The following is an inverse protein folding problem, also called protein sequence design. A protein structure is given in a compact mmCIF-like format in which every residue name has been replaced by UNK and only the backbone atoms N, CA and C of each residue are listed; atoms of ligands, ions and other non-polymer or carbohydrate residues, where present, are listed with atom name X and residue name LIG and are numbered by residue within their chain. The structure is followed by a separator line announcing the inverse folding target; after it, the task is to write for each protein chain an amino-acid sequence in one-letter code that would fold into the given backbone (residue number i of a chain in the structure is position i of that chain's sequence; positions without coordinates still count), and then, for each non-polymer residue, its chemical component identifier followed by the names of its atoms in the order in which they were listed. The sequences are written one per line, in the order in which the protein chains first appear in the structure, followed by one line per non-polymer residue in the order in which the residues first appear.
data_IF_326066133127
#
_entry.id   IF_326066133127
#
_cell.length_a   1.000
_cell.length_b   1.000
_cell.length_c   1.000
_cell.angle_alpha   90.00
_cell.angle_beta   90.00
_cell.angle_gamma   90.00
#
_symmetry.space_group_name_H-M   'P 1'
#
loop_
_entity.id
_entity.type
_entity.pdbx_description
1 polymer ?
#
# COMPACT_ATOMS: atom_id res chain seq x y z
N UNK A 1 14.54 10.62 19.30
CA UNK A 1 14.90 10.99 17.66
C UNK A 1 15.68 12.74 17.94
N UNK A 2 16.48 12.45 16.83
CA UNK A 2 17.55 13.81 16.77
C UNK A 2 17.30 14.68 16.20
N UNK A 3 17.31 15.84 17.24
CA UNK A 3 16.84 17.40 15.93
C UNK A 3 17.42 17.36 14.73
N UNK A 4 16.84 17.36 13.69
CA UNK A 4 17.31 18.06 12.35
C UNK A 4 17.02 19.00 12.56
N UNK A 5 18.25 20.01 12.26
CA UNK A 5 17.75 21.71 11.90
C UNK A 5 17.91 22.00 10.19
N UNK A 6 17.89 20.74 9.37
CA UNK A 6 17.21 21.43 8.27
C UNK A 6 16.85 19.95 7.94
N UNK A 7 15.41 20.51 7.11
CA UNK A 7 14.60 19.41 6.47
C UNK A 7 15.40 18.64 5.81
N UNK A 8 15.20 17.16 5.30
CA UNK A 8 15.37 16.33 4.66
C UNK A 8 14.35 16.38 3.24
N UNK A 9 15.28 16.41 2.31
CA UNK A 9 14.42 16.36 1.32
C UNK A 9 15.43 14.98 0.26
N UNK A 10 15.86 14.33 1.21
CA UNK A 10 16.44 12.84 -0.10
C UNK A 10 14.96 12.34 -0.73
N UNK A 11 14.02 11.98 -0.01
CA UNK A 11 12.72 11.51 -0.67
C UNK A 11 12.29 12.35 -2.04
N UNK A 12 11.62 11.54 -2.92
CA UNK A 12 11.11 12.45 -4.08
C UNK A 12 9.30 12.09 -3.99
N UNK A 13 8.88 13.09 -4.14
CA UNK A 13 7.28 13.52 -4.23
C UNK A 13 7.01 14.37 -3.63
N UNK A 14 5.77 14.34 -3.05
CA UNK A 14 4.89 16.07 -2.44
C UNK A 14 5.37 16.12 -1.28
N UNK A 15 6.61 17.14 -0.96
CA UNK A 15 7.27 17.30 0.43
C UNK A 15 6.32 18.36 1.16
N UNK A 16 5.90 17.70 2.09
CA UNK A 16 4.92 18.88 3.12
C UNK A 16 5.37 18.98 3.99
N UNK A 17 5.59 20.45 4.51
CA UNK A 17 6.71 21.11 5.70
C UNK A 17 5.01 20.57 6.83
N UNK A 18 5.70 20.54 8.05
CA UNK A 18 5.09 20.43 9.01
C UNK A 18 5.55 20.61 10.71
N UNK A 19 5.07 21.32 10.93
CA UNK A 19 5.61 21.82 12.65
C UNK A 19 4.48 22.48 13.41
N UNK A 20 4.68 21.83 14.51
CA UNK A 20 3.42 21.56 15.52
C UNK A 20 3.76 22.92 16.86
N UNK A 21 5.22 23.57 16.99
CA UNK A 21 5.39 24.37 17.62
C UNK A 21 5.77 25.70 16.93
N UNK A 22 6.31 25.73 15.82
CA UNK A 22 6.96 26.84 14.58
C UNK A 22 8.04 27.08 15.22
N UNK A 23 9.06 25.68 15.58
CA UNK A 23 10.28 25.76 16.04
C UNK A 23 10.96 24.67 15.16
N UNK A 24 10.04 23.74 15.13
CA UNK A 24 10.45 21.44 14.91
C UNK A 24 9.84 21.37 13.56
N UNK A 25 10.65 22.17 12.16
CA UNK A 25 9.68 21.86 11.23
C UNK A 25 10.60 20.28 10.64
N UNK A 26 9.08 19.37 10.27
CA UNK A 26 9.26 18.20 9.56
C UNK A 26 8.99 18.38 8.17
N UNK A 27 9.74 17.70 7.50
CA UNK A 27 9.63 17.49 6.20
C UNK A 27 9.13 15.88 5.74
N UNK A 28 7.53 15.69 5.62
CA UNK A 28 7.10 14.36 5.10
C UNK A 28 7.17 14.48 3.82
N UNK A 29 7.12 13.13 3.34
CA UNK A 29 7.33 13.00 1.90
C UNK A 29 5.91 12.29 1.32
N UNK A 30 5.11 12.59 0.81
CA UNK A 30 3.83 12.03 0.28
C UNK A 30 3.82 11.20 -1.20
N UNK A 31 3.02 10.25 -0.99
CA UNK A 31 3.19 9.11 -2.61
C UNK A 31 1.69 8.37 -2.28
N UNK A 32 1.15 7.87 -3.40
CA UNK A 32 -0.18 7.57 -3.26
C UNK A 32 -0.01 6.62 -4.69
N UNK A 33 -0.60 5.53 -4.34
CA UNK A 33 -1.30 4.60 -5.52
C UNK A 33 -2.54 4.23 -5.31
N UNK A 34 -3.22 4.36 -6.56
CA UNK A 34 -4.57 4.96 -6.04
C UNK A 34 -5.40 3.89 -6.65
N UNK A 35 -6.81 4.07 -5.98
CA UNK A 35 -7.32 2.92 -6.13
C UNK A 35 -7.08 1.69 -5.70
N UNK A 36 -6.62 1.58 -4.48
CA UNK A 36 -6.36 -0.25 -3.25
C UNK A 36 -7.16 -1.00 -3.31
N UNK A 37 -7.86 0.21 -2.28
CA UNK A 37 -8.97 -0.57 -1.37
C UNK A 37 -10.33 -0.71 -2.26
N UNK A 38 -10.51 0.43 -3.41
CA UNK A 38 -11.92 0.08 -4.16
C UNK A 38 -11.45 -0.83 -5.04
N UNK A 39 -10.51 -1.23 -6.09
CA UNK A 39 -10.01 -2.23 -6.52
C UNK A 39 -10.73 -3.22 -6.27
N UNK A 40 -9.92 -4.07 -4.69
CA UNK A 40 -10.40 -5.21 -4.15
C UNK A 40 -11.69 -5.34 -3.80
N UNK A 41 -12.25 -3.93 -3.69
CA UNK A 41 -13.69 -4.17 -3.27
C UNK A 41 -14.57 -4.30 -4.72
N UNK A 42 -13.81 -3.99 -5.72
CA UNK A 42 -14.49 -4.29 -7.21
C UNK A 42 -14.18 -6.07 -7.28
N UNK A 43 -13.18 -6.14 -7.28
CA UNK A 43 -13.26 -7.62 -7.08
C UNK A 43 -13.61 -8.39 -6.02
N UNK A 44 -14.57 -8.44 -5.21
CA UNK A 44 -14.82 -8.78 -4.06
C UNK A 44 -16.20 -8.98 -4.66
N UNK A 45 -16.68 -7.58 -4.37
CA UNK A 45 -18.06 -7.47 -5.22
C UNK A 45 -18.70 -7.48 -6.03
N UNK A 46 -18.24 -6.86 -7.31
CA UNK A 46 -18.43 -7.10 -8.79
C UNK A 46 -18.43 -7.96 -9.76
N UNK A 47 -17.02 -9.01 -9.32
CA UNK A 47 -16.54 -9.90 -9.98
C UNK A 47 -16.72 -11.38 -9.15
N UNK A 48 -16.48 -11.49 -7.94
CA UNK A 48 -16.69 -12.57 -7.26
C UNK A 48 -17.99 -12.43 -6.79
N UNK A 49 -18.44 -11.17 -6.49
CA UNK A 49 -20.21 -11.49 -6.34
C UNK A 49 -20.44 -12.02 -4.65
N UNK A 50 -19.05 -11.93 -3.76
CA UNK A 50 -19.19 -12.63 -2.39
C UNK A 50 -20.02 -11.64 -1.53
N UNK A 51 -20.22 -12.10 -0.57
CA UNK A 51 -21.81 -11.56 0.55
C UNK A 51 -20.74 -10.94 1.83
N UNK A 52 -19.42 -11.19 1.78
CA UNK A 52 -18.11 -10.39 2.54
C UNK A 52 -16.57 -10.72 2.62
N UNK A 53 -16.10 -9.45 2.82
CA UNK A 53 -14.58 -10.32 2.79
C UNK A 53 -13.93 -11.10 3.27
N UNK A 54 -14.67 -11.27 4.66
CA UNK A 54 -13.98 -12.49 5.54
C UNK A 54 -13.92 -13.66 5.19
N UNK A 55 -15.42 -13.91 4.33
CA UNK A 55 -15.46 -15.38 3.51
C UNK A 55 -14.05 -15.34 2.44
N UNK A 56 -13.99 -14.54 1.86
CA UNK A 56 -13.23 -14.25 0.82
C UNK A 56 -11.43 -14.16 1.34
N UNK A 57 -11.02 -13.70 2.46
CA UNK A 57 -9.95 -13.36 3.54
C UNK A 57 -9.70 -14.81 3.90
N UNK A 58 -10.67 -15.42 4.17
CA UNK A 58 -10.30 -16.81 4.91
C UNK A 58 -9.82 -18.14 3.69
N UNK A 59 -10.34 -17.81 2.69
CA UNK A 59 -9.55 -18.66 1.08
C UNK A 59 -8.69 -18.31 0.78
N UNK A 60 -7.79 -16.68 1.13
CA UNK A 60 -6.74 -16.61 0.64
C UNK A 60 -5.49 -16.41 1.77
N UNK A 61 -4.79 -17.77 1.46
CA UNK A 61 -3.79 -18.25 2.47
C UNK A 61 -2.48 -17.46 2.10
N UNK A 62 -2.03 -16.38 2.65
CA UNK A 62 -0.86 -15.42 2.53
C UNK A 62 0.63 -16.76 2.45
N UNK A 63 0.32 -17.53 3.14
CA UNK A 63 1.74 -18.93 2.66
C UNK A 63 1.65 -18.86 1.02
N UNK A 64 0.41 -18.91 0.30
CA UNK A 64 0.65 -19.40 -1.26
C UNK A 64 1.13 -17.95 -1.80
N UNK A 65 1.15 -16.34 -1.08
CA UNK A 65 1.32 -15.47 -1.99
C UNK A 65 3.07 -15.91 -2.50
N UNK A 66 2.69 -15.02 -3.24
CA UNK A 66 4.45 -15.41 -4.04
C UNK A 66 4.74 -16.59 -4.65
N UNK A 67 3.66 -17.57 -4.57
CA UNK A 67 4.25 -18.69 -5.05
C UNK A 67 3.91 -18.67 -6.71
N UNK A 68 2.32 -18.32 -6.72
CA UNK A 68 1.81 -18.49 -7.79
C UNK A 68 1.87 -17.71 -9.29
N UNK A 69 1.60 -17.99 -10.41
CA UNK A 69 2.20 -17.31 -11.78
C UNK A 69 1.57 -15.89 -12.27
N UNK A 70 0.03 -15.69 -11.47
CA UNK A 70 -0.74 -15.04 -11.74
C UNK A 70 -0.58 -13.71 -10.90
N UNK A 71 0.06 -12.65 -12.25
CA UNK A 71 -0.16 -11.10 -11.73
C UNK A 71 -1.00 -10.31 -11.69
N UNK A 72 -1.26 -9.06 -10.59
CA UNK A 72 -2.37 -8.17 -11.30
C UNK A 72 -1.61 -6.69 -11.28
N UNK A 73 -2.06 -6.01 -12.27
CA UNK A 73 -1.14 -4.41 -12.50
C UNK A 73 -2.65 -3.90 -12.34
N UNK A 74 -1.99 -2.92 -11.07
CA UNK A 74 -2.97 -2.21 -10.16
C UNK A 74 -4.32 -0.93 -10.83
N UNK A 75 -3.54 -0.55 -11.58
CA UNK A 75 -3.96 0.73 -12.04
C UNK A 75 -5.38 0.87 -12.59
N UNK A 76 -6.19 0.90 -12.06
CA UNK A 76 -7.39 0.36 -12.36
C UNK A 76 -8.30 1.85 -12.68
N UNK A 77 -7.48 3.08 -12.76
CA UNK A 77 -8.05 4.06 -13.10
C UNK A 77 -7.19 5.35 -13.20
N UNK A 78 -6.28 4.78 -14.08
CA UNK A 78 -5.01 5.61 -14.28
C UNK A 78 -4.11 5.36 -13.30
N UNK A 79 -2.99 6.34 -13.51
CA UNK A 79 -1.57 6.43 -12.50
C UNK A 79 -0.82 7.95 -12.77
N UNK A 80 -1.00 8.57 -11.06
CA UNK A 80 -0.28 10.13 -11.29
C UNK A 80 0.64 9.94 -10.76
N UNK A 81 1.90 9.13 -9.49
CA UNK A 81 2.56 9.21 -9.01
C UNK A 81 3.80 8.86 -9.74
N UNK A 82 3.65 7.57 -10.08
CA UNK A 82 4.46 6.30 -10.88
C UNK A 82 4.60 6.90 -12.32
N UNK A 83 3.74 7.11 -13.29
CA UNK A 83 3.54 7.13 -14.76
C UNK A 83 3.32 8.30 -14.95
N UNK A 84 2.52 9.21 -14.61
CA UNK A 84 1.57 10.16 -14.69
C UNK A 84 0.72 10.10 -16.02
N UNK A 85 0.06 9.19 -15.92
CA UNK A 85 -1.01 8.57 -17.14
C UNK A 85 -2.39 8.15 -16.73
N UNK A 86 -3.04 9.06 -16.90
CA UNK A 86 -4.51 8.78 -16.63
C UNK A 86 -4.98 7.56 -17.52
N UNK A 87 -4.63 7.24 -18.60
CA UNK A 87 -5.33 6.37 -19.62
C UNK A 87 -5.04 4.99 -19.10
N UNK A 88 -4.45 4.54 -18.35
CA UNK A 88 -3.48 3.32 -17.74
C UNK A 88 -4.70 2.07 -16.71
N UNK A 89 -5.23 1.38 -16.87
CA UNK A 89 -5.98 0.16 -16.95
C UNK A 89 -5.47 -1.05 -16.15
N UNK A 90 -6.16 -1.29 -15.66
CA UNK A 90 -5.76 -2.71 -14.55
C UNK A 90 -6.16 -3.98 -15.18
N UNK A 91 -4.82 -5.15 -15.31
CA UNK A 91 -4.87 -6.03 -15.49
C UNK A 91 -4.29 -7.32 -15.27
N UNK A 92 -4.90 -8.43 -15.51
CA UNK A 92 -4.67 -10.00 -14.90
C UNK A 92 -3.88 -10.21 -16.24
N UNK A 93 -2.58 -10.98 -15.45
CA UNK A 93 -1.29 -11.23 -16.76
C UNK A 93 -1.17 -13.06 -16.03
N UNK A 94 -1.16 -13.92 -17.08
CA UNK A 94 -1.44 -15.30 -16.77
C UNK A 94 -2.16 -16.28 -15.98
N UNK A 95 -3.99 -15.90 -16.43
CA UNK A 95 -4.66 -16.24 -16.17
C UNK A 95 -4.89 -17.69 -16.74
N UNK A 96 -5.41 -19.07 -15.76
CA UNK A 96 -5.24 -20.46 -16.58
C UNK A 96 -6.91 -20.77 -15.99
N UNK A 97 -7.26 -21.67 -16.85
CA UNK A 97 -8.59 -22.46 -16.49
C UNK A 97 -8.74 -23.08 -14.89
N UNK A 98 -7.77 -23.18 -14.51
CA UNK A 98 -7.19 -23.91 -13.06
C UNK A 98 -7.44 -22.26 -11.79
N UNK A 99 -7.33 -21.68 -12.74
CA UNK A 99 -7.53 -20.01 -11.54
C UNK A 99 -8.72 -19.51 -10.89
N UNK A 100 -8.32 -19.80 -9.08
CA UNK A 100 -9.43 -19.52 -8.79
C UNK A 100 -9.86 -18.50 -8.05
N UNK A 101 -11.32 -18.27 -7.49
CA UNK A 101 -11.54 -16.89 -6.90
C UNK A 101 -10.30 -16.62 -5.56
N UNK A 102 -9.40 -17.40 -4.93
CA UNK A 102 -8.30 -16.67 -4.13
C UNK A 102 -7.27 -16.64 -5.00
N UNK A 103 -6.33 -17.61 -5.88
CA UNK A 103 -6.12 -16.36 -6.55
C UNK A 103 -5.92 -15.48 -7.34
N UNK A 104 -7.14 -14.96 -7.32
CA UNK A 104 -7.66 -13.49 -8.29
C UNK A 104 -7.10 -12.51 -7.12
N UNK A 105 -7.70 -12.61 -5.59
CA UNK A 105 -8.06 -12.04 -4.51
C UNK A 105 -6.32 -11.74 -4.29
N UNK A 106 -5.61 -12.88 -3.93
CA UNK A 106 -4.21 -12.56 -4.08
C UNK A 106 -3.25 -11.93 -4.69
N UNK A 107 -3.61 -12.10 -5.61
CA UNK A 107 -3.04 -11.52 -7.05
C UNK A 107 -3.24 -9.91 -7.04
N UNK A 108 -4.64 -9.74 -6.25
CA UNK A 108 -5.01 -8.05 -6.07
C UNK A 108 -4.26 -7.63 -5.36
N UNK A 109 -4.34 -8.25 -3.89
CA UNK A 109 -3.38 -7.76 -3.02
C UNK A 109 -1.90 -7.78 -2.93
N UNK A 110 -1.19 -8.64 -3.70
CA UNK A 110 0.27 -8.60 -4.14
C UNK A 110 0.33 -7.92 -5.22
N UNK A 111 -0.42 -7.24 -6.49
CA UNK A 111 -0.14 -6.35 -7.48
C UNK A 111 -0.14 -5.19 -6.66
N UNK A 112 -1.12 -4.93 -5.84
CA UNK A 112 -0.93 -3.92 -5.03
C UNK A 112 0.04 -3.50 -4.32
N UNK A 113 0.91 -3.98 -3.23
CA UNK A 113 1.71 -4.58 -2.56
C UNK A 113 3.37 -3.59 -3.31
N UNK A 114 3.16 -4.52 -4.97
CA UNK A 114 4.22 -4.39 -5.55
C UNK A 114 4.32 -2.83 -6.01
N UNK A 115 2.84 -2.35 -6.46
CA UNK A 115 2.65 -0.89 -6.64
C UNK A 115 3.57 0.12 -5.54
N UNK A 116 3.35 -0.10 -4.19
CA UNK A 116 3.85 0.25 -3.63
C UNK A 116 4.97 -0.03 -2.97
N UNK A 117 6.04 -1.78 -3.86
CA UNK A 117 7.39 -1.11 -3.81
C UNK A 117 7.93 -0.76 -4.75
N UNK A 118 7.35 -0.63 -5.57
CA UNK A 118 8.01 0.18 -7.12
C UNK A 118 7.93 2.08 -6.63
N UNK A 119 6.62 2.24 -5.70
CA UNK A 119 6.50 3.80 -5.26
C UNK A 119 7.75 4.26 -4.42
N UNK A 120 7.39 2.87 -3.29
CA UNK A 120 8.83 3.62 -2.28
C UNK A 120 10.26 3.43 -3.20
N UNK A 121 10.92 2.77 -3.92
CA UNK A 121 11.75 2.55 -4.98
C UNK A 121 12.16 4.35 -5.85
N UNK A 122 10.90 4.99 -6.40
CA UNK A 122 11.06 5.91 -7.38
C UNK A 122 11.00 6.69 -6.44
N UNK A 123 10.30 6.84 -5.33
CA UNK A 123 10.27 7.88 -4.34
C UNK A 123 11.82 7.93 -3.17
N UNK A 124 12.90 6.85 -3.57
CA UNK A 124 13.66 6.69 -2.51
C UNK A 124 13.75 6.48 -1.18
N UNK A 125 12.49 6.16 -0.41
CA UNK A 125 12.37 6.12 0.22
C UNK A 125 12.47 4.58 0.80
N UNK A 126 13.57 4.61 2.41
CA UNK A 126 14.32 3.49 2.45
C UNK A 126 13.49 2.64 3.00
N UNK A 127 12.87 1.35 2.89
CA UNK A 127 12.08 0.43 3.40
C UNK A 127 12.92 -0.59 4.57
N UNK A 128 14.53 -0.40 4.81
CA UNK A 128 15.35 -0.77 5.78
C UNK A 128 14.77 0.34 6.70
N UNK A 129 13.85 -0.37 7.44
CA UNK A 129 13.92 0.77 9.32
C UNK A 129 13.43 -0.04 9.68
N UNK A 130 13.79 0.33 11.32
CA UNK A 130 14.17 0.09 12.70
C UNK A 130 13.04 -0.34 12.92
N UNK A 131 11.68 0.88 12.38
CA UNK A 131 9.89 0.66 12.82
C UNK A 131 9.42 0.44 11.96
N UNK A 132 8.20 -0.28 12.51
CA UNK A 132 7.22 -1.19 11.73
C UNK A 132 6.61 0.30 10.88
N UNK A 133 6.53 0.17 9.65
CA UNK A 133 5.33 0.54 8.63
C UNK A 133 3.69 0.59 9.22
N UNK A 134 3.33 1.72 9.60
CA UNK A 134 2.08 1.62 10.35
C UNK A 134 0.68 1.49 8.78
N UNK A 135 0.16 0.58 9.06
CA UNK A 135 -1.50 0.03 8.45
C UNK A 135 -2.20 1.05 9.09
N UNK A 136 -3.32 1.72 8.57
CA UNK A 136 -4.23 2.44 8.95
C UNK A 136 -5.67 1.64 7.94
N UNK A 137 -7.20 1.79 8.39
CA UNK A 137 -8.06 1.83 7.02
C UNK A 137 -8.37 0.73 6.55
N UNK A 138 -8.99 0.42 5.81
CA UNK A 138 -10.03 -0.52 5.34
C UNK A 138 -9.12 -1.89 5.16
N UNK A 139 -8.11 -1.66 3.75
CA UNK A 139 -7.42 -2.78 3.86
C UNK A 139 -6.44 -3.09 5.26
N UNK A 140 -5.91 -2.53 6.46
CA UNK A 140 -5.19 -3.19 7.14
C UNK A 140 -6.44 -4.32 8.14
N UNK A 141 -7.70 -3.98 7.92
CA UNK A 141 -8.70 -5.18 8.43
C UNK A 141 -7.95 -6.30 8.16
N UNK A 142 -7.68 -6.43 6.82
CA UNK A 142 -6.96 -8.16 6.42
C UNK A 142 -6.02 -8.22 7.01
N UNK A 143 -5.45 -9.32 8.14
CA UNK A 143 -4.33 -10.13 8.46
C UNK A 143 -3.70 -10.34 6.89
N UNK A 144 -4.03 -11.11 6.26
CA UNK A 144 -3.60 -11.79 5.06
C UNK A 144 -2.98 -10.65 4.17
N UNK A 145 -3.58 -9.85 4.06
CA UNK A 145 -3.21 -8.21 3.39
C UNK A 145 -1.56 -7.67 3.98
N UNK A 146 -2.06 -7.38 5.02
CA UNK A 146 -1.14 -6.88 6.23
C UNK A 146 0.56 -7.97 5.95
N UNK A 147 0.28 -9.32 5.96
CA UNK A 147 1.25 -10.23 5.79
C UNK A 147 1.84 -10.18 4.43
N UNK A 148 1.55 -9.95 3.65
CA UNK A 148 1.26 -9.63 1.74
C UNK A 148 2.45 -8.54 1.58
N UNK A 149 2.06 -7.26 2.29
CA UNK A 149 2.54 -6.15 2.74
C UNK A 149 3.84 -6.20 3.14
N UNK A 150 4.00 -7.40 4.60
CA UNK A 150 5.10 -7.02 4.95
C UNK A 150 6.25 -8.26 4.21
N UNK A 151 5.75 -9.41 3.22
CA UNK A 151 6.41 -10.07 2.46
C UNK A 151 7.32 -9.38 1.35
N UNK A 152 6.07 -8.54 0.71
CA UNK A 152 6.73 -7.79 -0.81
C UNK A 152 7.61 -6.67 -0.22
N UNK A 153 7.10 -5.97 0.42
CA UNK A 153 8.43 -4.95 1.19
C UNK A 153 9.18 -5.11 1.92
N UNK A 154 9.53 -5.93 2.66
CA UNK A 154 10.26 -6.54 3.36
C UNK A 154 10.42 -5.80 4.57
N UNK A 155 9.75 -5.21 4.99
CA UNK A 155 9.40 -4.93 6.22
C UNK A 155 8.61 -4.67 7.37
N UNK A 156 8.62 -4.91 8.60
CA UNK A 156 7.60 -4.76 9.80
C UNK A 156 6.14 -4.11 9.52
N UNK A 157 4.59 -4.91 8.96
CA UNK A 157 3.87 -3.78 9.20
C UNK A 157 2.94 -4.21 10.66
N UNK A 158 2.63 -3.12 10.91
CA UNK A 158 2.02 -2.77 12.25
C UNK A 158 0.72 -2.24 11.99
N UNK A 159 -0.58 -2.88 12.16
CA UNK A 159 -1.68 -2.64 12.58
C UNK A 159 -1.88 -1.50 13.64
N UNK A 160 -2.73 -0.78 12.98
CA UNK A 160 -3.53 0.43 13.93
C UNK A 160 -4.94 -0.02 14.20
N UNK A 161 -5.42 -0.06 15.64
CA UNK A 161 -6.50 -0.43 16.17
C UNK A 161 -7.59 0.59 16.81
N UNK A 162 -6.67 1.78 17.13
CA UNK A 162 -7.34 2.95 17.74
C UNK A 162 -7.89 4.27 16.23
N UNK A 163 -8.57 5.04 16.55
CA UNK A 163 -8.94 6.62 15.99
C UNK A 163 -7.23 6.70 15.21
N UNK A 164 -7.48 6.87 13.98
CA UNK A 164 -6.59 7.77 13.17
C UNK A 164 -7.10 8.55 12.44
N UNK A 165 -6.09 8.86 11.58
CA UNK A 165 -6.21 9.88 10.16
C UNK A 165 -6.10 11.29 11.01
N UNK A 166 -6.69 11.94 9.94
CA UNK A 166 -6.65 13.60 9.78
C UNK A 166 -6.84 14.07 10.52
N UNK A 167 -8.73 13.68 11.23
CA UNK A 167 -9.44 14.30 12.00
C UNK A 167 -8.77 13.88 13.43
N UNK A 168 -8.30 12.70 13.78
CA UNK A 168 -7.87 12.14 14.89
C UNK A 168 -6.32 13.32 15.24
N UNK A 169 -5.25 13.42 14.39
CA UNK A 169 -4.57 14.84 14.00
C UNK A 169 -4.60 16.01 14.39
N UNK A 170 -6.16 16.47 13.68
CA UNK A 170 -6.42 17.60 14.11
C UNK A 170 -6.44 18.21 15.41
N UNK A 171 -7.50 16.76 16.08
CA UNK A 171 -8.22 17.31 17.52
C UNK A 171 -7.16 16.97 18.17
N UNK A 172 -6.10 16.34 17.78
CA UNK A 172 -4.82 16.38 19.04
C UNK A 172 -4.03 17.68 19.14
N UNK A 173 -3.84 18.12 17.73
CA UNK A 173 -3.22 19.80 17.64
C UNK A 173 -4.08 20.76 18.29
N UNK A 174 -5.17 20.40 18.35
CA UNK A 174 -6.20 21.92 19.02
C UNK A 174 -6.32 21.18 20.51
N UNK A 175 -5.99 20.29 21.04
CA UNK A 175 -5.53 19.77 22.41
C UNK A 175 -4.58 20.39 22.86
N UNK A 176 -3.26 20.09 22.35
CA UNK A 176 -2.20 20.49 22.82
C UNK A 176 -1.54 21.78 22.13
N UNK A 177 -1.92 22.54 21.25
CA UNK A 177 -1.55 23.72 20.48
C UNK A 177 -2.38 24.64 21.25
N UNK A 178 -3.77 24.53 21.37
CA UNK A 178 -4.80 25.78 21.40
C UNK A 178 -5.43 25.63 22.96
N UNK A 179 -5.29 24.50 23.99
CA UNK A 179 -5.76 24.34 24.67
C UNK A 179 -4.59 24.10 25.69
N UNK A 180 -3.62 23.97 25.45
CA UNK A 180 -2.50 23.37 26.16
C UNK A 180 -2.12 22.15 27.36
N UNK A 181 -3.59 21.11 26.63
CA UNK A 181 -3.82 19.78 27.62
C UNK A 181 -2.59 19.10 27.09
N UNK A 182 -1.76 18.25 27.86
CA UNK A 182 -1.15 16.83 27.61
C UNK A 182 -1.13 16.52 26.23
N UNK A 183 -0.78 15.79 25.62
CA UNK A 183 -0.83 14.93 24.30
C UNK A 183 -2.06 13.57 24.90
N UNK A 184 -2.79 13.61 24.42
CA UNK A 184 -3.25 12.02 24.94
C UNK A 184 -2.71 10.87 23.96
N UNK A 185 -2.98 9.82 24.74
CA UNK A 185 -2.49 8.69 23.97
C UNK A 185 -3.53 8.04 23.75
N UNK A 186 -4.09 8.78 21.94
CA UNK A 186 -5.10 8.18 21.44
C UNK A 186 -5.34 7.35 20.60
N UNK A 187 -3.50 6.97 19.87
CA UNK A 187 -3.28 5.93 18.56
C UNK A 187 -2.96 4.32 19.20
N UNK A 188 -4.20 3.24 19.35
CA UNK A 188 -3.48 1.96 19.86
C UNK A 188 -3.06 0.96 18.91
N UNK A 189 -2.27 0.01 19.24
CA UNK A 189 -1.16 -0.78 18.34
C UNK A 189 -1.69 -2.22 18.68
N UNK A 190 -2.28 -2.42 17.16
CA UNK A 190 -2.32 -3.94 16.97
C UNK A 190 -0.88 -4.92 16.90
N UNK A 191 -1.31 -5.87 16.03
CA UNK A 191 -0.27 -7.21 15.52
C UNK A 191 0.56 -6.51 14.64
N UNK A 192 1.66 -6.75 14.56
CA UNK A 192 2.98 -6.78 14.08
C UNK A 192 3.22 -8.01 13.00
N UNK A 193 2.77 -7.91 11.77
CA UNK A 193 3.51 -8.80 10.51
C UNK A 193 5.27 -8.77 9.78
N UNK A 194 5.48 -9.50 10.53
CA UNK A 194 7.13 -9.68 9.95
C UNK A 194 7.34 -9.99 8.76
N UNK A 195 8.02 -10.33 8.03
CA UNK A 195 8.72 -10.71 6.66
C UNK A 195 8.83 -11.92 7.38
N UNK A 196 7.51 -13.07 6.25
CA UNK A 196 7.99 -14.22 6.19
C UNK A 196 8.41 -14.80 5.36
N UNK A 197 8.75 -16.16 4.99
CA UNK A 197 9.40 -16.77 4.10
C UNK A 197 8.54 -16.94 2.54
N UNK A 198 7.60 -16.80 2.69
CA UNK A 198 7.33 -15.83 0.93
C UNK A 198 7.68 -14.58 0.53
N UNK A 199 8.74 -13.73 1.19
CA UNK A 199 9.77 -12.52 0.90
C UNK A 199 10.59 -12.83 -0.17
N UNK A 200 10.94 -13.74 -0.56
CA UNK A 200 11.85 -14.11 -1.45
C UNK A 200 11.18 -14.62 -2.83
N UNK A 201 10.03 -15.03 -2.73
CA UNK A 201 9.21 -15.82 -3.76
C UNK A 201 8.11 -14.33 -4.13
N UNK A 202 8.18 -13.11 -3.61
CA UNK A 202 7.95 -11.97 -4.40
C UNK A 202 8.82 -11.09 -5.04
N UNK A 203 10.36 -11.25 -4.58
CA UNK A 203 11.18 -10.74 -5.52
C UNK A 203 11.22 -11.20 -7.51
N UNK A 204 11.05 -12.41 -6.95
CA UNK A 204 10.85 -12.94 -8.66
C UNK A 204 9.94 -12.53 -9.00
N UNK A 205 8.35 -12.50 -8.59
CA UNK A 205 7.41 -12.02 -9.47
C UNK A 205 7.19 -10.62 -9.35
N UNK A 206 7.74 -9.79 -8.41
CA UNK A 206 8.27 -8.52 -8.77
C UNK A 206 8.89 -7.74 -10.14
N UNK A 207 10.01 -8.56 -10.30
CA UNK A 207 11.03 -8.24 -11.35
C UNK A 207 10.27 -8.86 -12.50
N UNK A 208 8.87 -9.43 -12.62
CA UNK A 208 7.97 -9.70 -13.97
C UNK A 208 6.92 -8.75 -14.29
N UNK A 209 6.55 -8.19 -12.77
CA UNK A 209 5.88 -7.16 -12.67
C UNK A 209 5.81 -5.72 -13.08
N UNK A 210 7.13 -5.37 -13.05
CA UNK A 210 8.44 -4.51 -13.82
C UNK A 210 8.07 -4.22 -15.18
N UNK A 211 7.81 -5.07 -15.92
CA UNK A 211 7.75 -5.31 -17.36
C UNK A 211 6.51 -4.71 -17.54
N UNK A 212 5.25 -5.73 -16.83
CA UNK A 212 3.89 -5.23 -17.48
C UNK A 212 3.52 -3.89 -17.87
N UNK A 213 4.21 -2.79 -17.08
CA UNK A 213 3.38 -2.04 -18.09
C UNK A 213 4.29 -1.47 -19.48
N UNK A 214 5.78 -2.01 -19.31
CA UNK A 214 6.58 -2.10 -20.44
C UNK A 214 5.37 -2.78 -21.87
N UNK A 215 5.15 -3.66 -21.19
CA UNK A 215 4.39 -4.67 -22.46
C UNK A 215 2.97 -3.90 -22.80
N UNK A 216 2.63 -3.32 -21.60
CA UNK A 216 0.94 -2.40 -21.99
C UNK A 216 1.32 -1.44 -22.95
N UNK A 217 2.20 -0.88 -23.24
CA UNK A 217 2.83 0.30 -24.24
C UNK A 217 2.20 0.00 -25.65
N UNK A 218 2.51 -1.42 -25.91
CA UNK A 218 1.87 -1.79 -27.20
C UNK A 218 0.36 -1.93 -27.24
N UNK A 219 -0.30 -1.58 -26.69
CA UNK A 219 -1.80 -1.72 -26.66
C UNK A 219 -1.91 -0.33 -26.90
N UNK A 220 -3.05 0.01 -28.04
CA UNK A 220 -3.58 1.60 -27.96
C UNK A 220 -4.41 1.57 -27.07
N UNK A 221 -4.40 2.29 -26.38
CA UNK A 221 -6.11 2.86 -25.29
C UNK A 221 -6.80 3.59 -26.44
N UNK A 222 -8.24 3.77 -25.96
CA UNK A 222 -9.38 4.60 -26.46
C UNK A 222 -9.07 5.67 -26.17
N UNK A 223 -7.47 6.00 -25.47
CA UNK A 223 -7.82 7.62 -25.30
C UNK A 223 -6.70 8.29 -26.17
N UNK A 224 -5.84 6.82 -27.19
CA UNK A 224 -5.08 7.37 -28.05
C UNK A 224 -5.71 8.16 -29.55
N UNK A 225 -7.12 7.45 -29.38
CA UNK A 225 -7.77 8.00 -30.77
C UNK A 225 -8.34 9.57 -30.72
#
# INVERSE_FOLDING_TARGET
MARRDTPDFSARGKNILFSADGKDVRCLVQGAIQSCGSTRSWLIERILQASSYDGVDGQADASRAGTGELLFFPHMTGEKTLFADPSLRGAFIGLTPETSRADLDLAVMEGIAYGFRQLASEMAIPLDVREPLLAVGGGARSSTWLQVLADVLKCPIQRVEGPSGAAVGAAVLALTGALGCPEPEVVSFGAVFEPGAAADNHDRKYKRYLHIREALKSIPSEYDL
#
